data_IF_118954577095
#
_entry.id   IF_118954577095
#
_cell.length_a   1.000
_cell.length_b   1.000
_cell.length_c   1.000
_cell.angle_alpha   90.00
_cell.angle_beta   90.00
_cell.angle_gamma   90.00
#
_symmetry.space_group_name_H-M   'P 1'
#
loop_
_entity.id
_entity.type
_entity.pdbx_description
1 polymer ?
#
# COMPACT_ATOMS: atom_id res chain seq x y z
N UNK A 1 -20.64 20.75 11.29
CA UNK A 1 -21.48 20.83 10.65
C UNK A 1 -20.99 21.50 9.70
N UNK A 2 -22.12 20.95 8.73
CA UNK A 2 -22.10 21.25 6.71
C UNK A 2 -21.44 20.21 6.46
N UNK A 3 -21.77 19.22 6.15
CA UNK A 3 -21.48 18.33 4.81
C UNK A 3 -22.05 18.69 3.66
N UNK A 4 -20.83 19.35 2.86
CA UNK A 4 -21.41 20.22 1.36
C UNK A 4 -22.16 18.91 0.56
N UNK A 5 -23.31 18.44 0.60
CA UNK A 5 -24.15 17.78 -0.63
C UNK A 5 -23.79 18.79 -1.74
N UNK A 6 -22.95 17.72 -2.19
CA UNK A 6 -22.64 18.81 -4.18
C UNK A 6 -23.84 18.51 -4.74
N UNK A 7 -24.72 19.82 -5.55
CA UNK A 7 -25.66 18.89 -6.10
C UNK A 7 -25.52 18.39 -7.19
N UNK A 8 -25.28 18.03 -7.76
CA UNK A 8 -24.77 16.63 -8.58
C UNK A 8 -24.65 15.21 -8.06
N UNK A 9 -24.88 15.02 -6.63
CA UNK A 9 -24.90 13.90 -6.09
C UNK A 9 -25.77 12.81 -6.74
N UNK A 10 -25.30 11.65 -7.35
CA UNK A 10 -26.12 10.71 -7.75
C UNK A 10 -27.15 10.17 -7.12
N UNK A 11 -26.68 10.20 -5.62
CA UNK A 11 -28.36 9.83 -4.81
C UNK A 11 -29.47 10.07 -5.21
N UNK A 12 -29.91 11.57 -5.20
CA UNK A 12 -30.68 12.63 -5.96
C UNK A 12 -31.61 11.57 -6.78
N UNK A 13 -31.24 10.84 -8.03
CA UNK A 13 -31.79 10.33 -8.94
C UNK A 13 -31.52 8.82 -8.77
N UNK A 14 -31.75 8.48 -7.17
CA UNK A 14 -31.39 6.87 -6.46
C UNK A 14 -32.89 6.41 -6.25
N UNK A 15 -33.85 5.63 -7.05
CA UNK A 15 -34.61 5.12 -7.25
C UNK A 15 -34.85 3.79 -5.37
N UNK A 16 -33.50 3.47 -5.14
CA UNK A 16 -33.78 3.31 -3.84
C UNK A 16 -34.12 4.24 -2.27
N UNK A 17 -34.48 5.57 -2.81
CA UNK A 17 -34.94 6.67 -1.96
C UNK A 17 -36.36 6.35 -1.75
N UNK A 18 -37.26 5.70 -2.93
CA UNK A 18 -39.06 6.32 -2.40
C UNK A 18 -38.80 4.64 -2.04
N UNK A 19 -38.48 3.72 -1.46
CA UNK A 19 -38.69 1.97 -1.21
C UNK A 19 -38.05 2.43 0.21
N UNK A 20 -38.11 1.21 1.64
CA UNK A 20 -38.30 1.13 2.43
C UNK A 20 -36.59 0.17 2.54
N UNK A 21 -35.76 1.37 3.46
CA UNK A 21 -34.24 0.88 3.38
C UNK A 21 -34.03 0.00 4.20
N UNK A 22 -34.72 -1.01 4.81
CA UNK A 22 -34.42 -2.24 5.73
C UNK A 22 -34.30 -3.11 4.54
N UNK A 23 -35.25 -3.61 3.50
CA UNK A 23 -34.77 -3.98 2.03
C UNK A 23 -33.17 -4.24 1.96
N UNK A 24 -32.53 -3.47 2.14
CA UNK A 24 -31.25 -3.40 1.72
C UNK A 24 -30.28 -4.23 2.72
N UNK A 25 -30.48 -4.04 3.91
CA UNK A 25 -30.29 -4.70 5.15
C UNK A 25 -31.12 -6.20 5.02
N UNK A 26 -30.13 -7.33 4.44
CA UNK A 26 -30.69 -8.56 4.82
C UNK A 26 -30.30 -9.29 6.08
N UNK A 27 -31.05 -10.20 6.96
CA UNK A 27 -31.41 -10.49 8.52
C UNK A 27 -31.04 -11.67 7.79
N UNK A 28 -31.59 -12.50 7.13
CA UNK A 28 -31.15 -14.06 6.87
C UNK A 28 -29.96 -14.32 6.32
N UNK A 29 -29.55 -15.45 6.51
CA UNK A 29 -27.80 -15.49 6.14
C UNK A 29 -27.67 -16.68 5.16
N UNK A 30 -28.46 -17.59 4.86
CA UNK A 30 -28.88 -18.48 3.95
C UNK A 30 -30.10 -18.97 3.69
N UNK A 31 -30.10 -19.22 2.59
CA UNK A 31 -31.13 -20.33 2.16
C UNK A 31 -32.60 -19.40 1.51
N UNK A 32 -33.03 -20.23 0.85
CA UNK A 32 -34.69 -19.25 -0.04
C UNK A 32 -34.94 -18.01 0.49
N UNK A 33 -34.45 -18.02 1.89
CA UNK A 33 -35.58 -16.33 2.37
C UNK A 33 -34.58 -15.16 2.45
N UNK A 34 -32.81 -15.67 2.30
CA UNK A 34 -31.73 -15.11 1.78
C UNK A 34 -31.92 -14.67 0.38
N UNK A 35 -32.10 -16.01 -0.36
CA UNK A 35 -32.45 -15.59 -1.86
C UNK A 35 -33.20 -14.58 -2.60
N UNK A 36 -34.87 -14.67 -1.41
CA UNK A 36 -35.67 -13.79 -1.71
C UNK A 36 -35.71 -12.46 -1.22
N UNK A 37 -34.70 -11.84 -0.08
CA UNK A 37 -34.69 -11.11 0.39
C UNK A 37 -33.64 -9.98 -0.11
N UNK A 38 -32.47 -11.03 -0.66
CA UNK A 38 -31.10 -10.54 -2.03
C UNK A 38 -31.47 -10.02 -2.97
N UNK A 39 -32.99 -10.74 -3.91
CA UNK A 39 -33.92 -10.71 -5.38
C UNK A 39 -34.47 -9.50 -4.74
N UNK A 40 -35.36 -9.38 -3.52
CA UNK A 40 -35.93 -7.53 -3.62
C UNK A 40 -35.00 -7.30 -3.87
N UNK A 41 -34.36 -6.54 -3.19
CA UNK A 41 -33.23 -5.53 -2.98
C UNK A 41 -32.33 -5.72 -4.41
N UNK A 42 -32.03 -6.60 -5.52
CA UNK A 42 -31.93 -6.23 -6.16
C UNK A 42 -32.69 -5.98 -7.51
N UNK A 43 -33.58 -6.55 -7.21
CA UNK A 43 -34.79 -5.80 -8.59
C UNK A 43 -34.89 -4.26 -8.26
N UNK A 44 -35.10 -4.05 -7.17
CA UNK A 44 -35.28 -2.29 -7.08
C UNK A 44 -33.73 -1.62 -7.62
N UNK A 45 -32.66 -2.36 -7.32
CA UNK A 45 -31.37 -1.80 -7.75
C UNK A 45 -31.35 -2.01 -9.35
N UNK A 46 -31.93 -2.85 -9.91
CA UNK A 46 -31.67 -3.47 -11.57
C UNK A 46 -32.46 -2.32 -12.93
N UNK A 47 -33.92 -1.29 -11.88
CA UNK A 47 -34.23 -0.42 -12.25
C UNK A 47 -33.80 1.15 -12.02
N UNK A 48 -31.90 0.73 -11.54
CA UNK A 48 -32.25 2.63 -10.83
C UNK A 48 -31.44 3.00 -11.69
N UNK A 49 -31.72 3.88 -12.61
CA UNK A 49 -30.57 4.76 -13.23
C UNK A 49 -29.33 5.11 -12.88
N UNK A 50 -28.96 5.26 -11.85
CA UNK A 50 -27.59 5.73 -11.37
C UNK A 50 -26.65 4.57 -10.49
N UNK A 51 -26.97 3.15 -11.19
CA UNK A 51 -26.54 2.38 -10.21
C UNK A 51 -25.11 1.75 -10.65
N UNK A 52 -24.59 2.50 -11.97
CA UNK A 52 -23.37 2.10 -12.17
C UNK A 52 -22.40 3.19 -11.08
N UNK A 53 -22.51 4.59 -10.73
CA UNK A 53 -22.12 5.51 -10.02
C UNK A 53 -22.54 4.93 -8.78
N UNK A 54 -23.37 4.72 -8.21
CA UNK A 54 -23.52 3.98 -6.84
C UNK A 54 -23.24 2.83 -6.58
N UNK A 55 -22.18 1.61 -7.71
CA UNK A 55 -21.87 0.60 -7.33
C UNK A 55 -19.99 1.23 -7.23
N UNK A 56 -19.69 2.44 -8.02
CA UNK A 56 -18.47 2.92 -8.19
C UNK A 56 -18.20 3.25 -6.42
N UNK A 57 -19.35 4.03 -5.83
CA UNK A 57 -19.27 4.52 -4.66
C UNK A 57 -19.33 3.23 -3.44
N UNK A 58 -20.08 1.78 -4.06
CA UNK A 58 -20.21 1.25 -2.85
C UNK A 58 -19.48 0.14 -2.66
N UNK A 59 -18.48 0.25 -3.51
CA UNK A 59 -17.05 -0.83 -3.36
C UNK A 59 -16.10 -0.17 -2.03
N UNK A 60 -16.75 0.42 -1.41
CA UNK A 60 -15.98 1.15 -0.08
C UNK A 60 -17.05 1.44 1.02
N UNK A 61 -18.06 0.70 0.69
CA UNK A 61 -18.92 0.21 1.97
C UNK A 61 -19.23 -0.99 2.74
N UNK A 62 -19.34 -0.85 3.91
CA UNK A 62 -18.85 -2.01 4.42
C UNK A 62 -20.00 -2.89 4.61
N UNK A 63 -21.45 -2.45 4.76
CA UNK A 63 -22.56 -3.66 4.52
C UNK A 63 -23.35 -3.26 3.67
N UNK A 64 -24.81 -4.09 3.61
CA UNK A 64 -26.03 -3.78 2.81
C UNK A 64 -25.67 -4.15 1.35
N UNK A 65 -27.00 -4.10 0.73
CA UNK A 65 -26.94 -4.33 -1.13
C UNK A 65 -26.87 -2.71 -1.80
N UNK A 66 -25.97 -2.46 -2.57
CA UNK A 66 -26.29 -1.33 -3.09
C UNK A 66 -25.34 -1.68 -4.07
N UNK A 67 -25.62 -0.68 -5.41
CA UNK A 67 -24.79 -0.99 -6.52
C UNK A 67 -25.83 -2.53 -7.60
N UNK A 68 -26.67 -3.09 -7.04
CA UNK A 68 -26.97 -4.27 -7.54
C UNK A 68 -26.67 -5.45 -6.95
N UNK A 69 -25.36 -5.02 -5.98
CA UNK A 69 -24.38 -5.84 -5.69
C UNK A 69 -24.95 -6.54 -3.73
N UNK A 70 -24.32 -7.50 -3.63
CA UNK A 70 -24.31 -7.71 -1.71
C UNK A 70 -22.69 -7.61 -1.38
N UNK A 71 -22.26 -7.39 -0.14
CA UNK A 71 -20.90 -7.01 0.30
C UNK A 71 -19.97 -7.76 0.13
N UNK A 72 -20.51 -9.21 -0.36
CA UNK A 72 -19.48 -10.24 -0.68
C UNK A 72 -19.27 -10.47 -2.54
N UNK A 73 -20.12 -9.74 -2.83
CA UNK A 73 -20.15 -9.74 -4.27
C UNK A 73 -19.18 -8.60 -4.47
N UNK A 74 -19.51 -7.47 -4.03
CA UNK A 74 -18.82 -6.46 -4.31
C UNK A 74 -17.24 -6.55 -3.82
N UNK A 75 -16.75 -6.94 -2.46
CA UNK A 75 -15.66 -7.17 -2.13
C UNK A 75 -14.99 -8.45 -3.21
N UNK A 76 -15.69 -9.38 -4.19
CA UNK A 76 -15.14 -9.84 -5.27
C UNK A 76 -14.91 -9.20 -6.54
N UNK A 77 -15.93 -7.98 -6.67
CA UNK A 77 -15.97 -7.33 -7.94
C UNK A 77 -14.19 -6.02 -7.81
N UNK A 78 -14.62 -5.67 -6.25
CA UNK A 78 -13.04 -4.77 -6.26
C UNK A 78 -12.04 -5.46 -6.27
N UNK A 79 -11.86 -6.94 -5.78
CA UNK A 79 -11.04 -7.51 -6.12
C UNK A 79 -10.61 -8.07 -7.78
N UNK A 80 -11.53 -8.05 -8.38
CA UNK A 80 -11.45 -8.57 -9.85
C UNK A 80 -10.80 -6.73 -10.88
N UNK A 81 -11.65 -5.50 -10.18
CA UNK A 81 -10.66 -4.33 -10.53
C UNK A 81 -9.36 -3.80 -10.38
N UNK A 82 -9.30 -4.34 -8.88
CA UNK A 82 -7.99 -4.36 -8.46
C UNK A 82 -6.91 -5.22 -9.41
N UNK A 83 -7.18 -6.59 -9.72
CA UNK A 83 -6.66 -7.51 -10.63
C UNK A 83 -6.47 -6.88 -11.81
N UNK A 84 -7.62 -6.52 -12.67
CA UNK A 84 -7.63 -5.32 -13.72
C UNK A 84 -6.51 -4.41 -13.86
N UNK A 85 -6.60 -3.53 -12.86
CA UNK A 85 -4.84 -2.64 -13.10
C UNK A 85 -3.88 -2.88 -12.60
N UNK A 86 -3.59 -3.78 -12.05
CA UNK A 86 -2.67 -4.68 -11.97
C UNK A 86 -1.69 -5.04 -13.08
N UNK A 87 -2.54 -5.86 -14.06
CA UNK A 87 -2.33 -6.49 -15.15
C UNK A 87 -2.39 -5.51 -16.49
N UNK A 88 -3.13 -4.20 -16.58
CA UNK A 88 -3.08 -2.65 -17.10
C UNK A 88 -2.05 -1.85 -16.92
N UNK A 89 -1.15 -2.14 -15.46
CA UNK A 89 -0.04 -1.09 -15.10
C UNK A 89 1.18 -1.59 -16.18
N UNK A 90 1.41 -0.34 -17.23
CA UNK A 90 2.48 -0.35 -18.19
C UNK A 90 3.58 -0.83 -17.51
N UNK A 91 4.24 -1.98 -18.34
CA UNK A 91 5.84 -2.11 -17.40
C UNK A 91 6.32 -0.86 -17.90
N UNK A 92 7.69 -0.74 -17.32
CA UNK A 92 8.49 0.50 -17.89
C UNK A 92 8.66 0.22 -18.90
N UNK A 93 9.81 0.94 -19.78
CA UNK A 93 10.29 0.09 -20.99
C UNK A 93 11.78 0.04 -20.44
N UNK A 94 12.49 -1.39 -21.25
CA UNK A 94 13.35 -1.87 -21.18
C UNK A 94 14.40 -1.00 -21.90
N UNK A 95 15.69 -0.03 -21.05
CA UNK A 95 16.51 0.55 -21.40
C UNK A 95 16.98 -0.26 -22.87
N UNK A 96 17.13 0.42 -24.05
CA UNK A 96 17.38 -0.52 -25.33
C UNK A 96 19.24 -0.63 -25.05
N UNK A 97 19.53 -1.63 -25.37
CA UNK A 97 20.97 -2.41 -25.40
C UNK A 97 21.77 -2.71 -24.17
N UNK A 98 21.13 -2.64 -23.17
CA UNK A 98 21.20 -3.25 -21.56
C UNK A 98 20.71 -4.66 -21.57
N UNK A 99 21.43 -5.63 -21.61
CA UNK A 99 21.10 -6.92 -21.14
C UNK A 99 20.67 -6.77 -19.28
N UNK A 100 19.87 -7.31 -19.00
CA UNK A 100 19.33 -7.23 -17.71
C UNK A 100 20.41 -7.58 -16.50
N UNK A 101 21.35 -8.04 -17.14
CA UNK A 101 22.89 -8.93 -16.47
C UNK A 101 23.37 -7.20 -16.42
N UNK A 102 23.68 -6.60 -16.84
CA UNK A 102 24.69 -5.68 -17.22
C UNK A 102 23.73 -4.37 -16.40
N UNK A 103 22.64 -3.77 -16.48
CA UNK A 103 21.61 -2.89 -15.61
C UNK A 103 21.73 -3.41 -14.47
N UNK A 104 22.17 -4.28 -14.04
CA UNK A 104 22.05 -5.62 -12.68
C UNK A 104 23.74 -5.28 -12.15
N UNK A 105 24.82 -5.46 -13.37
CA UNK A 105 25.95 -4.99 -12.57
C UNK A 105 26.37 -3.54 -12.41
N UNK A 106 25.72 -3.01 -13.12
CA UNK A 106 26.01 -1.19 -13.30
C UNK A 106 25.43 -0.93 -11.73
N UNK A 107 24.16 -1.00 -11.74
CA UNK A 107 23.55 -0.39 -10.32
C UNK A 107 23.55 -1.43 -9.02
N UNK A 108 24.60 -2.10 -8.83
CA UNK A 108 25.33 -2.71 -7.77
C UNK A 108 26.49 -2.33 -7.87
N UNK A 109 27.13 -1.72 -8.95
CA UNK A 109 28.83 -0.96 -8.38
C UNK A 109 27.96 0.68 -8.30
N UNK A 110 27.22 1.35 -8.30
CA UNK A 110 26.59 2.39 -8.10
C UNK A 110 26.23 2.53 -6.88
N UNK A 111 26.07 1.28 -6.27
CA UNK A 111 25.47 1.27 -4.93
C UNK A 111 26.77 1.28 -3.91
N UNK A 112 27.55 0.14 -4.33
CA UNK A 112 28.79 -0.04 -3.83
C UNK A 112 29.63 1.41 -3.94
N UNK A 113 29.70 2.15 -4.93
CA UNK A 113 30.22 4.02 -4.47
C UNK A 113 29.44 4.59 -3.84
N UNK A 114 28.56 3.81 -3.20
CA UNK A 114 27.56 5.05 -2.16
C UNK A 114 26.04 5.53 -2.59
N UNK A 115 25.84 5.65 -3.92
CA UNK A 115 24.87 5.52 -4.53
C UNK A 115 23.45 4.87 -3.38
N UNK A 116 22.27 5.89 -2.97
CA UNK A 116 21.38 4.96 -2.24
C UNK A 116 20.49 4.13 -3.10
N UNK A 117 20.14 2.83 -2.58
CA UNK A 117 19.25 2.05 -3.04
C UNK A 117 17.92 2.71 -4.04
N UNK A 118 17.22 3.71 -2.84
CA UNK A 118 16.32 4.47 -3.79
C UNK A 118 16.81 5.44 -5.39
N UNK A 119 17.86 5.39 -5.36
CA UNK A 119 18.08 6.60 -6.20
C UNK A 119 18.62 5.47 -7.45
N UNK A 120 19.85 4.49 -7.29
CA UNK A 120 19.89 3.57 -8.21
C UNK A 120 18.43 2.83 -8.81
N UNK A 121 18.17 2.83 -7.93
CA UNK A 121 15.94 2.29 -8.31
C UNK A 121 15.96 3.46 -9.26
N UNK A 122 15.73 4.81 -9.35
CA UNK A 122 15.43 5.89 -10.29
C UNK A 122 16.06 5.65 -11.55
N UNK A 123 17.51 5.66 -11.00
CA UNK A 123 18.63 5.86 -12.44
C UNK A 123 18.42 4.50 -13.00
N UNK A 124 18.32 3.75 -12.53
CA UNK A 124 18.67 2.44 -13.70
C UNK A 124 17.17 2.12 -14.21
N UNK A 125 15.78 2.70 -13.97
CA UNK A 125 14.20 2.25 -14.17
C UNK A 125 13.99 0.76 -13.86
N UNK A 126 14.42 0.84 -12.21
CA UNK A 126 14.27 -0.92 -11.68
C UNK A 126 13.40 -0.36 -10.69
N UNK A 127 12.44 -1.76 -9.89
CA UNK A 127 11.65 -1.46 -8.55
C UNK A 127 12.54 -1.30 -8.09
N UNK A 128 12.12 -0.31 -6.42
CA UNK A 128 13.07 -0.09 -5.40
C UNK A 128 13.54 -1.73 -4.97
N UNK A 129 12.42 -2.83 -4.72
CA UNK A 129 13.40 -3.85 -4.67
C UNK A 129 14.11 -4.55 -5.04
N UNK A 130 14.38 -4.21 -6.47
CA UNK A 130 15.32 -4.78 -7.52
C UNK A 130 16.66 -3.87 -6.40
N UNK A 131 16.79 -2.84 -6.29
CA UNK A 131 18.16 -2.19 -5.95
C UNK A 131 18.22 -2.78 -4.42
N UNK A 132 17.23 -2.89 -3.86
CA UNK A 132 17.74 -2.97 -2.34
C UNK A 132 17.84 -4.43 -2.31
N UNK A 133 17.79 -5.43 -2.90
CA UNK A 133 18.67 -6.50 -3.34
C UNK A 133 19.91 -6.58 -3.47
N UNK A 134 20.31 -5.45 -4.30
CA UNK A 134 21.48 -5.24 -4.92
C UNK A 134 22.55 -4.54 -3.99
N UNK A 135 21.98 -3.97 -3.35
CA UNK A 135 22.19 -3.17 -1.77
C UNK A 135 23.08 -4.33 -1.00
N UNK A 136 22.16 -5.54 -0.89
CA UNK A 136 22.36 -6.64 -0.07
C UNK A 136 23.14 -7.72 -0.42
N UNK A 137 23.55 -7.77 -1.73
CA UNK A 137 24.55 -8.08 -2.33
C UNK A 137 26.15 -6.95 -2.15
N UNK A 138 25.36 -6.02 -1.97
CA UNK A 138 27.01 -5.29 -2.27
C UNK A 138 27.94 -5.05 -0.96
N UNK A 139 26.72 -5.79 0.16
CA UNK A 139 27.14 -5.42 2.01
C UNK A 139 28.15 -7.01 2.24
N UNK A 140 28.32 -8.18 1.16
CA UNK A 140 28.95 -9.48 1.59
C UNK A 140 30.69 -8.67 1.01
N UNK A 141 30.78 -7.68 0.11
CA UNK A 141 31.81 -7.17 -0.29
C UNK A 141 32.60 -5.97 0.67
N UNK A 142 32.57 -5.58 1.42
CA UNK A 142 32.95 -4.50 2.24
C UNK A 142 33.16 -4.74 3.89
N UNK A 143 33.43 -5.66 4.33
CA UNK A 143 33.64 -5.94 5.26
C UNK A 143 35.33 -5.90 5.11
N UNK A 144 36.03 -4.49 4.86
CA UNK A 144 37.02 -4.55 4.17
C UNK A 144 37.66 -3.30 4.15
N UNK A 145 36.93 -2.21 4.22
CA UNK A 145 37.66 -0.97 4.71
C UNK A 145 38.56 -0.78 6.15
N UNK A 146 39.56 -1.51 6.36
CA UNK A 146 40.42 -1.34 7.48
C UNK A 146 40.96 0.47 7.57
N UNK A 147 40.48 0.83 7.88
CA UNK A 147 41.03 2.28 8.93
C UNK A 147 41.89 1.56 9.68
N UNK A 148 43.40 1.20 9.43
CA UNK A 148 43.90 1.27 10.33
C UNK A 148 44.32 2.18 11.59
N UNK A 149 44.74 1.61 12.92
CA UNK A 149 44.46 2.36 14.18
C UNK A 149 45.66 2.73 14.38
N UNK A 150 45.69 3.70 15.12
CA UNK A 150 46.81 4.49 15.98
C UNK A 150 46.33 5.38 17.41
N UNK A 151 46.20 4.10 17.80
CA UNK A 151 47.41 4.40 19.32
C UNK A 151 46.79 5.36 20.49
N UNK A 152 45.56 4.40 21.64
CA UNK A 152 46.26 4.72 22.93
C UNK A 152 47.74 5.23 23.45
N UNK A 153 47.77 6.39 23.63
CA UNK A 153 48.68 7.02 24.14
C UNK A 153 48.28 7.16 25.39
N UNK A 154 48.43 6.04 26.44
CA UNK A 154 48.83 6.44 27.67
C UNK A 154 49.82 6.96 28.30
N UNK A 155 50.22 7.43 29.42
CA UNK A 155 50.62 8.15 30.31
C UNK A 155 50.63 8.78 31.39
N UNK A 156 51.01 8.29 32.88
CA UNK A 156 50.20 8.59 34.45
C UNK A 156 51.50 9.67 34.49
N UNK A 157 50.68 10.72 35.23
CA UNK A 157 51.56 11.44 36.48
C UNK A 157 50.82 11.59 37.51
N UNK A 158 51.00 11.78 38.85
CA UNK A 158 50.91 11.56 40.06
C UNK A 158 50.40 13.06 40.89
N UNK A 159 49.77 12.95 42.13
CA UNK A 159 49.88 13.52 43.22
C UNK A 159 49.55 14.81 43.84
N UNK A 160 48.82 14.86 44.71
CA UNK A 160 48.37 15.73 45.82
C UNK A 160 46.92 15.48 46.30
N UNK A 161 47.37 14.75 47.64
CA UNK A 161 47.46 15.19 49.07
C UNK A 161 46.32 15.54 49.62
N UNK A 162 45.48 14.53 50.67
CA UNK A 162 45.00 14.48 51.97
C UNK A 162 44.52 15.50 52.44
N UNK A 163 43.58 15.56 53.37
CA UNK A 163 42.75 15.72 54.87
C UNK A 163 40.91 15.65 55.08
N UNK A 164 40.98 14.44 55.75
CA UNK A 164 40.75 14.49 56.92
C UNK A 164 38.63 14.57 57.42
N UNK A 165 38.23 14.00 58.00
CA UNK A 165 37.41 14.22 59.29
C UNK A 165 35.93 14.41 58.50
N UNK A 166 34.56 13.77 59.01
CA UNK A 166 34.46 13.07 59.87
C UNK A 166 33.08 12.44 60.02
N UNK A 167 33.18 11.44 61.14
CA UNK A 167 31.58 10.73 60.70
C UNK A 167 30.38 11.50 61.40
N UNK A 168 29.38 11.64 61.41
CA UNK A 168 28.29 11.27 61.86
C UNK A 168 26.98 10.53 61.17
#
# INVERSE_FOLDING_TARGET
>A
MAGHVQPDDFRHRASCRSVDPEIFFVTAVAGQEYERQVGIAKAVCGGCPVRAECLTWALSLPDGIAGGMTEQERRVEAGRRRGARRRHRPRPPRPAGATRAEIASAGRAAIASGMSAREAAAEFLVSPRTAERWARSAGEGSAGCHRAPLQTSHTPTQAGTRAEGTRS
#
